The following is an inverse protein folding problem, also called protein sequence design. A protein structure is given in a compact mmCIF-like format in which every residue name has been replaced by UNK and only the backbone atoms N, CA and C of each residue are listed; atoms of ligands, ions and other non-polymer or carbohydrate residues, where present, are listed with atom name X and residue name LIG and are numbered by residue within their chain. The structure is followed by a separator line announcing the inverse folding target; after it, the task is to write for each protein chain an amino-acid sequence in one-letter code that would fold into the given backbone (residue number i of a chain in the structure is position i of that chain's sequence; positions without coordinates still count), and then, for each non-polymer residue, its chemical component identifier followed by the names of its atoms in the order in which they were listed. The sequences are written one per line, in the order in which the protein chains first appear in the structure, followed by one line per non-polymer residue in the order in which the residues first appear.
data_IF_093355681872
#
_entry.id   IF_093355681872
#
_cell.length_a   1.000
_cell.length_b   1.000
_cell.length_c   1.000
_cell.angle_alpha   90.00
_cell.angle_beta   90.00
_cell.angle_gamma   90.00
#
_symmetry.space_group_name_H-M   'P 1'
#
loop_
_entity.id
_entity.type
_entity.pdbx_description
1 polymer ?
#
# COMPACT_ATOMS: atom_id res chain seq x y z
N UNK A 1 65.26 27.75 -78.29
CA UNK A 1 65.01 26.99 -79.32
C UNK A 1 63.72 26.68 -78.73
N UNK A 2 62.43 26.23 -79.60
CA UNK A 2 61.50 25.37 -80.05
C UNK A 2 61.60 24.24 -78.91
N UNK A 3 60.02 24.19 -78.05
CA UNK A 3 58.64 23.24 -78.21
C UNK A 3 59.03 21.54 -77.23
N UNK A 4 58.35 21.50 -76.15
CA UNK A 4 57.57 20.61 -76.71
C UNK A 4 56.81 20.16 -75.60
N UNK A 5 55.26 21.07 -74.83
CA UNK A 5 53.86 20.16 -74.94
C UNK A 5 53.85 18.68 -74.79
N UNK A 6 53.41 18.37 -73.07
CA UNK A 6 52.81 17.30 -72.69
C UNK A 6 51.91 17.33 -72.10
N UNK A 7 50.63 16.45 -72.46
CA UNK A 7 49.22 17.05 -71.90
C UNK A 7 48.94 16.24 -70.52
N UNK A 8 48.70 16.51 -69.56
CA UNK A 8 48.00 15.42 -68.45
C UNK A 8 46.61 16.19 -68.07
N UNK A 9 45.47 15.17 -67.90
CA UNK A 9 44.32 15.19 -67.73
C UNK A 9 43.76 14.90 -66.13
N UNK A 10 43.57 15.97 -65.65
CA UNK A 10 43.01 15.93 -64.20
C UNK A 10 41.51 16.34 -64.17
N UNK A 11 40.73 15.55 -64.09
CA UNK A 11 39.06 15.36 -64.27
C UNK A 11 38.84 16.00 -62.76
N UNK A 12 37.96 17.06 -62.35
CA UNK A 12 37.73 17.46 -61.21
C UNK A 12 36.15 16.80 -60.70
N UNK A 13 36.55 16.12 -59.73
CA UNK A 13 35.25 15.26 -59.44
C UNK A 13 34.62 16.67 -58.29
N UNK A 14 33.34 16.70 -58.87
CA UNK A 14 32.68 17.77 -57.53
C UNK A 14 31.78 17.00 -57.02
N UNK A 15 32.06 16.97 -55.54
CA UNK A 15 31.91 16.44 -54.53
C UNK A 15 30.40 17.19 -54.05
N UNK A 16 28.66 16.73 -54.51
CA UNK A 16 27.83 17.55 -53.89
C UNK A 16 27.83 17.03 -52.47
N UNK A 17 27.85 17.42 -51.08
CA UNK A 17 27.63 16.83 -49.95
C UNK A 17 26.37 17.51 -49.22
N UNK A 18 25.67 16.97 -49.30
CA UNK A 18 23.86 16.72 -48.94
C UNK A 18 24.42 17.20 -47.56
N UNK A 19 24.50 17.94 -46.71
CA UNK A 19 23.94 18.76 -45.44
C UNK A 19 22.50 18.81 -45.34
N UNK A 20 22.16 17.11 -44.69
CA UNK A 20 21.12 17.55 -43.57
C UNK A 20 21.64 18.39 -42.61
N UNK A 21 20.80 19.71 -42.84
CA UNK A 21 20.35 20.75 -42.00
C UNK A 21 19.64 19.47 -40.91
N UNK A 22 20.15 18.78 -39.53
CA UNK A 22 19.37 18.70 -38.27
C UNK A 22 19.30 20.16 -37.50
N UNK A 23 17.99 20.98 -37.30
CA UNK A 23 18.30 21.82 -36.31
C UNK A 23 18.26 21.22 -35.13
N UNK A 24 19.48 20.95 -34.04
CA UNK A 24 19.07 20.59 -32.74
C UNK A 24 18.25 21.90 -32.39
N UNK A 25 17.12 21.26 -31.87
CA UNK A 25 16.38 22.75 -30.99
C UNK A 25 17.19 22.50 -30.27
N UNK A 26 17.61 23.87 -30.32
CA UNK A 26 18.68 24.41 -28.49
C UNK A 26 17.29 24.40 -27.73
N UNK A 27 18.11 23.72 -26.71
CA UNK A 27 17.08 23.81 -25.02
C UNK A 27 16.47 25.63 -25.06
N UNK A 28 15.67 25.58 -25.22
CA UNK A 28 15.21 27.42 -24.80
C UNK A 28 15.01 27.40 -23.01
N UNK A 29 15.61 29.20 -23.30
CA UNK A 29 16.17 29.50 -22.20
C UNK A 29 14.95 29.89 -21.13
N UNK A 30 14.46 28.60 -20.53
CA UNK A 30 13.50 28.22 -19.70
C UNK A 30 14.01 28.35 -18.06
N UNK A 31 13.72 28.96 -17.20
CA UNK A 31 14.03 28.69 -15.45
C UNK A 31 12.77 27.33 -15.23
N UNK A 32 13.57 26.82 -14.30
CA UNK A 32 12.91 25.56 -13.87
C UNK A 32 12.10 26.13 -11.99
N UNK A 33 10.84 25.95 -12.34
CA UNK A 33 10.13 26.40 -11.34
C UNK A 33 10.06 25.29 -10.31
N UNK A 34 10.09 25.24 -9.04
CA UNK A 34 10.13 24.11 -7.59
C UNK A 34 8.81 24.52 -7.06
N UNK A 35 8.40 23.53 -6.36
CA UNK A 35 7.79 23.57 -5.09
C UNK A 35 8.45 23.05 -4.07
N UNK A 36 8.34 23.29 -2.53
CA UNK A 36 8.87 22.40 -1.95
C UNK A 36 7.79 20.96 -1.08
N UNK A 37 6.12 21.46 -1.67
CA UNK A 37 5.22 20.43 -1.70
C UNK A 37 4.28 20.71 -2.84
N UNK A 38 3.46 19.48 -3.64
CA UNK A 38 2.99 19.85 -4.70
C UNK A 38 1.34 20.03 -3.94
N UNK A 39 1.32 19.49 -2.76
CA UNK A 39 0.00 19.52 -1.62
C UNK A 39 -0.25 19.99 -0.23
N UNK A 40 0.01 20.80 0.61
CA UNK A 40 -0.93 21.10 1.82
C UNK A 40 -1.85 21.03 2.95
N UNK A 41 -1.74 21.31 4.17
CA UNK A 41 -3.04 21.26 4.76
C UNK A 41 -3.31 22.74 4.36
N UNK A 42 -4.77 23.24 4.14
CA UNK A 42 -5.12 25.39 4.75
C UNK A 42 -4.10 25.48 5.47
N UNK A 43 -4.32 26.69 5.39
CA UNK A 43 -3.14 27.39 6.38
C UNK A 43 -1.18 27.40 6.38
N UNK A 44 -0.95 26.30 5.49
CA UNK A 44 0.20 26.22 5.86
C UNK A 44 1.13 26.82 4.37
N UNK A 45 2.12 26.99 4.39
CA UNK A 45 2.76 27.91 3.61
C UNK A 45 3.68 27.15 2.39
N UNK A 46 3.17 27.46 1.36
CA UNK A 46 4.05 26.84 0.31
C UNK A 46 5.60 27.91 -0.40
N UNK A 47 6.62 27.03 -0.26
CA UNK A 47 7.73 28.02 -1.19
C UNK A 47 7.80 27.35 -2.50
N UNK A 48 8.54 28.53 -3.08
CA UNK A 48 8.88 27.89 -4.21
C UNK A 48 10.26 28.29 -4.93
N UNK A 49 10.93 27.96 -5.55
CA UNK A 49 12.31 28.05 -5.77
C UNK A 49 12.06 27.87 -7.94
N UNK A 50 13.33 28.89 -8.17
CA UNK A 50 13.19 28.94 -9.16
C UNK A 50 15.11 29.11 -9.40
N UNK A 51 15.24 27.95 -10.59
CA UNK A 51 16.60 27.62 -11.01
C UNK A 51 17.03 27.56 -12.60
N UNK A 52 18.13 28.30 -13.21
CA UNK A 52 18.40 28.03 -14.64
C UNK A 52 18.78 26.36 -14.56
N UNK A 53 19.06 26.16 -16.12
CA UNK A 53 20.02 24.71 -16.64
C UNK A 53 20.52 24.49 -15.84
N UNK A 54 21.60 24.95 -15.23
CA UNK A 54 23.18 25.36 -14.67
C UNK A 54 22.37 24.55 -12.98
N UNK A 55 21.29 24.66 -12.56
CA UNK A 55 21.15 24.73 -11.50
C UNK A 55 21.49 25.68 -10.44
N UNK A 56 21.81 26.76 -11.16
CA UNK A 56 22.15 28.07 -10.79
C UNK A 56 20.33 28.31 -9.60
N UNK A 57 20.52 28.80 -8.90
CA UNK A 57 18.92 30.15 -8.14
C UNK A 57 18.86 30.94 -8.55
N UNK A 58 17.57 31.62 -8.76
CA UNK A 58 17.58 32.79 -9.23
C UNK A 58 15.89 33.15 -8.58
N UNK A 59 15.55 32.88 -7.43
CA UNK A 59 14.49 33.01 -6.56
C UNK A 59 14.75 34.24 -5.94
N UNK A 60 15.17 35.16 -5.36
CA UNK A 60 15.20 36.18 -5.23
C UNK A 60 14.56 37.57 -6.03
N UNK A 61 15.75 36.86 -7.39
CA UNK A 61 15.51 37.71 -8.58
C UNK A 61 13.96 37.28 -9.58
N UNK A 62 13.04 36.75 -9.18
CA UNK A 62 12.19 36.06 -10.22
C UNK A 62 10.69 36.13 -9.02
N UNK A 63 9.99 36.91 -10.04
CA UNK A 63 8.38 37.19 -10.07
C UNK A 63 7.43 36.28 -10.21
N UNK A 64 6.95 35.43 -9.16
CA UNK A 64 6.12 34.58 -8.85
C UNK A 64 4.18 34.98 -9.19
N UNK A 65 3.69 34.31 -9.83
CA UNK A 65 2.50 34.42 -10.43
C UNK A 65 1.36 33.14 -10.12
N UNK A 66 0.20 33.50 -9.28
CA UNK A 66 -0.37 32.78 -9.01
C UNK A 66 -2.43 32.81 -9.44
N UNK A 67 -2.28 31.77 -10.09
CA UNK A 67 -3.78 31.75 -10.97
C UNK A 67 -3.30 33.09 -12.19
N UNK A 68 -2.10 33.67 -12.34
CA UNK A 68 -1.73 34.47 -13.42
C UNK A 68 -1.49 35.96 -13.00
N UNK A 69 -1.41 36.13 -11.60
CA UNK A 69 -1.68 37.17 -10.63
C UNK A 69 -0.32 37.46 -9.95
N UNK A 70 0.26 38.43 -9.97
CA UNK A 70 1.44 38.43 -9.58
C UNK A 70 1.52 38.43 -7.92
N UNK A 71 2.20 37.78 -7.02
CA UNK A 71 2.65 38.00 -5.64
C UNK A 71 4.23 38.51 -5.16
N UNK A 72 4.12 39.28 -4.13
CA UNK A 72 4.67 39.43 -3.55
C UNK A 72 5.86 38.08 -2.73
N UNK A 73 6.83 38.25 -3.07
CA UNK A 73 8.36 36.65 -2.67
C UNK A 73 7.92 35.78 -3.16
N UNK A 74 8.38 34.53 -2.84
CA UNK A 74 8.24 33.13 -3.38
C UNK A 74 7.45 31.99 -2.42
N UNK A 75 6.35 32.53 -1.66
CA UNK A 75 5.42 31.65 -0.93
C UNK A 75 4.07 31.83 -1.21
N UNK A 76 3.52 30.80 -0.93
CA UNK A 76 1.83 30.90 -1.01
C UNK A 76 1.13 30.44 0.23
N UNK A 77 0.30 30.69 1.34
CA UNK A 77 -0.64 30.21 1.89
C UNK A 77 -1.72 30.54 1.27
N UNK A 78 -2.88 29.24 1.36
CA UNK A 78 -4.31 29.58 1.38
C UNK A 78 -5.24 28.69 2.90
N UNK A 79 -6.21 29.51 3.10
CA UNK A 79 -7.18 29.20 3.76
C UNK A 79 -8.37 28.30 3.21
N UNK A 80 -8.31 28.08 1.66
CA UNK A 80 -9.32 27.81 0.79
C UNK A 80 -8.78 26.41 0.42
N UNK A 81 -9.58 25.35 0.42
CA UNK A 81 -9.22 23.84 -0.54
C UNK A 81 -9.64 24.46 -1.74
N UNK A 82 -8.33 24.32 -2.58
CA UNK A 82 -8.35 24.87 -3.58
C UNK A 82 -6.98 23.99 -4.60
N UNK A 83 -6.91 24.01 -5.84
CA UNK A 83 -5.49 23.68 -6.89
C UNK A 83 -5.50 25.22 -7.37
N UNK A 84 -3.68 26.04 -7.07
CA UNK A 84 -3.66 26.93 -7.86
C UNK A 84 -2.30 26.69 -8.98
N UNK A 85 -2.33 27.38 -9.94
CA UNK A 85 -1.79 27.28 -11.27
C UNK A 85 -0.26 28.33 -10.66
N UNK A 86 0.47 27.96 -10.54
CA UNK A 86 1.79 28.60 -10.32
C UNK A 86 2.84 29.12 -11.16
N UNK A 87 3.26 30.10 -11.78
CA UNK A 87 4.29 30.54 -12.56
C UNK A 87 5.44 31.55 -12.29
N UNK A 88 7.02 31.43 -12.58
CA UNK A 88 7.51 32.46 -12.53
C UNK A 88 8.29 33.22 -13.49
N UNK A 89 8.60 34.46 -13.53
CA UNK A 89 9.22 34.99 -14.29
C UNK A 89 10.99 35.18 -13.79
N UNK A 90 12.40 34.99 -14.26
CA UNK A 90 13.32 35.73 -14.51
C UNK A 90 13.50 36.14 -15.74
N UNK A 91 13.58 37.63 -15.73
CA UNK A 91 14.28 38.60 -16.76
C UNK A 91 12.65 38.42 -17.69
N UNK A 92 13.47 37.87 -19.35
CA UNK A 92 12.33 37.41 -20.11
C UNK A 92 12.16 36.09 -20.27
N UNK A 93 12.55 35.17 -19.28
CA UNK A 93 12.05 34.02 -19.06
C UNK A 93 11.05 33.48 -18.13
N UNK A 94 10.14 32.60 -18.65
CA UNK A 94 9.04 32.16 -18.06
C UNK A 94 9.59 30.82 -18.11
N UNK A 95 8.69 30.60 -16.79
CA UNK A 95 8.70 28.97 -16.08
C UNK A 95 7.51 28.24 -17.15
N UNK A 96 7.49 26.98 -16.86
CA UNK A 96 6.22 25.96 -17.65
C UNK A 96 5.53 26.30 -16.05
N UNK A 97 4.12 25.78 -16.29
CA UNK A 97 3.27 25.98 -15.15
C UNK A 97 3.84 24.70 -14.23
N UNK A 98 3.42 25.33 -12.44
CA UNK A 98 3.39 24.06 -11.33
C UNK A 98 1.89 24.29 -11.01
N UNK A 99 1.30 23.33 -10.64
CA UNK A 99 0.26 22.99 -9.72
C UNK A 99 0.23 22.54 -8.89
N UNK A 100 -0.51 23.03 -7.41
CA UNK A 100 -0.16 23.14 -6.07
C UNK A 100 -1.55 23.09 -5.49
N UNK A 101 -1.63 22.55 -4.47
CA UNK A 101 -3.02 22.63 -3.83
C UNK A 101 -3.13 22.87 -2.25
N UNK A 102 -4.26 23.26 -1.66
CA UNK A 102 -4.37 23.57 -0.26
C UNK A 102 -5.37 22.44 0.12
N UNK A 103 -5.93 21.93 0.56
CA UNK A 103 -6.80 20.75 1.38
C UNK A 103 -7.24 20.60 2.65
N UNK A 104 -7.91 20.36 2.81
CA UNK A 104 -8.47 19.60 4.68
C UNK A 104 -8.49 18.45 4.63
N UNK A 105 -8.07 17.55 3.45
CA UNK A 105 -7.98 16.19 3.98
C UNK A 105 -9.33 15.16 3.19
N UNK A 106 -10.77 16.26 3.28
CA UNK A 106 -12.05 16.09 2.80
C UNK A 106 -12.15 15.00 1.60
N UNK A 107 -11.18 15.28 0.54
CA UNK A 107 -10.91 14.88 -0.38
C UNK A 107 -10.27 13.32 -0.79
N UNK A 108 -9.59 13.31 0.56
CA UNK A 108 -8.73 11.59 0.27
C UNK A 108 -9.04 10.95 1.15
N UNK A 109 -9.90 9.60 0.50
CA UNK A 109 -10.93 9.36 0.90
C UNK A 109 -10.21 8.05 0.54
N UNK A 110 -10.39 6.83 0.70
CA UNK A 110 -9.25 4.95 0.83
C UNK A 110 -10.39 4.30 0.70
N UNK A 111 -10.65 3.45 -0.31
CA UNK A 111 -11.13 2.05 -0.14
C UNK A 111 -11.28 0.98 1.08
N UNK A 112 -12.50 1.08 1.61
CA UNK A 112 -13.11 0.48 2.67
C UNK A 112 -12.68 -1.28 2.33
N UNK A 113 -11.80 -1.33 3.55
CA UNK A 113 -11.48 -3.18 3.17
C UNK A 113 -11.88 -3.53 5.10
N UNK A 114 -12.64 -4.94 4.99
CA UNK A 114 -12.49 -6.13 6.35
C UNK A 114 -12.01 -6.61 6.29
N UNK A 115 -11.08 -6.77 7.76
CA UNK A 115 -10.22 -7.47 8.12
C UNK A 115 -11.21 -8.71 8.97
N UNK A 116 -10.96 -10.10 8.57
CA UNK A 116 -11.77 -11.34 9.41
C UNK A 116 -10.44 -12.13 9.82
N UNK A 117 -10.68 -11.69 11.28
CA UNK A 117 -9.43 -13.22 12.04
C UNK A 117 -10.44 -14.39 12.32
N UNK A 118 -9.91 -15.49 11.86
CA UNK A 118 -11.09 -16.38 11.86
C UNK A 118 -9.74 -17.36 12.80
N UNK A 119 -10.53 -17.32 14.56
CA UNK A 119 -9.58 -18.51 15.32
C UNK A 119 -9.94 -20.05 15.06
N UNK A 120 -9.24 -20.67 14.47
CA UNK A 120 -9.23 -22.11 14.37
C UNK A 120 -8.98 -23.42 14.32
N UNK A 121 -9.03 -24.43 14.45
CA UNK A 121 -7.81 -25.12 14.06
C UNK A 121 -8.77 -26.66 13.59
N UNK A 122 -6.86 -27.30 13.23
CA UNK A 122 -7.79 -28.96 12.39
C UNK A 122 -8.42 -29.46 13.47
N UNK A 123 -8.53 -29.71 14.79
CA UNK A 123 -8.95 -30.76 15.74
C UNK A 123 -10.51 -29.73 15.86
N UNK A 124 -10.45 -29.22 15.63
CA UNK A 124 -12.13 -28.14 16.27
C UNK A 124 -12.90 -28.48 14.80
N UNK A 125 -14.07 -29.92 15.37
CA UNK A 125 -14.95 -29.91 14.63
C UNK A 125 -16.23 -28.84 14.46
N UNK A 126 -16.59 -28.00 15.07
CA UNK A 126 -17.30 -26.60 15.00
C UNK A 126 -16.46 -25.54 13.79
N UNK A 127 -15.23 -25.64 13.45
CA UNK A 127 -14.54 -24.66 12.82
C UNK A 127 -14.64 -25.02 11.59
N UNK A 128 -15.37 -25.85 10.53
CA UNK A 128 -15.92 -25.66 9.58
C UNK A 128 -16.99 -24.29 9.19
N UNK A 129 -17.69 -24.28 10.66
CA UNK A 129 -18.68 -23.05 10.32
C UNK A 129 -18.49 -21.78 9.86
N UNK A 130 -17.27 -21.05 10.50
CA UNK A 130 -16.41 -20.15 10.22
C UNK A 130 -16.04 -19.95 8.94
N UNK A 131 -15.29 -21.38 8.87
CA UNK A 131 -14.84 -21.17 7.06
C UNK A 131 -15.70 -20.87 6.24
N UNK A 132 -17.27 -21.99 6.02
CA UNK A 132 -18.26 -21.36 5.35
C UNK A 132 -18.93 -20.20 5.58
N UNK A 133 -18.42 -19.60 6.83
CA UNK A 133 -19.32 -18.11 6.62
C UNK A 133 -18.57 -17.41 6.01
N UNK A 134 -17.31 -17.42 6.19
CA UNK A 134 -15.73 -16.41 5.18
C UNK A 134 -16.21 -16.85 3.60
N UNK A 135 -16.18 -18.12 2.79
CA UNK A 135 -16.91 -18.54 1.62
C UNK A 135 -18.37 -17.22 1.26
N UNK A 136 -19.27 -17.88 2.21
CA UNK A 136 -20.36 -16.78 1.84
C UNK A 136 -19.74 -15.30 1.53
N UNK A 137 -19.53 -14.71 2.73
CA UNK A 137 -18.71 -13.11 2.66
C UNK A 137 -17.86 -12.50 1.24
N UNK A 138 -16.94 -13.66 0.95
CA UNK A 138 -16.27 -13.74 -0.44
C UNK A 138 -17.16 -13.86 -1.68
N UNK A 139 -18.30 -14.55 -1.30
CA UNK A 139 -18.61 -14.84 -2.79
C UNK A 139 -19.75 -13.20 -2.29
N UNK A 140 -19.74 -12.46 -1.97
CA UNK A 140 -20.79 -10.63 -1.69
C UNK A 140 -19.98 -9.96 -1.90
N UNK A 141 -18.80 -9.68 -1.05
CA UNK A 141 -17.57 -8.89 -1.25
C UNK A 141 -15.88 -8.93 -1.57
N UNK A 142 -15.28 -8.07 -2.10
CA UNK A 142 -13.99 -8.20 -2.25
C UNK A 142 -13.12 -7.39 -1.75
N UNK A 143 -13.88 -6.84 -1.08
CA UNK A 143 -13.49 -5.89 0.25
C UNK A 143 -13.37 -6.62 1.26
N UNK A 144 -12.37 -7.48 1.40
CA UNK A 144 -12.93 -8.59 2.71
C UNK A 144 -11.43 -9.08 2.60
N UNK A 145 -10.32 -8.77 3.54
CA UNK A 145 -8.81 -9.89 3.88
C UNK A 145 -9.33 -10.96 5.22
N UNK A 146 -9.05 -11.88 4.75
CA UNK A 146 -9.03 -12.68 5.73
C UNK A 146 -7.38 -13.44 6.28
N UNK A 147 -7.72 -13.81 7.45
CA UNK A 147 -6.33 -14.76 8.59
C UNK A 147 -7.08 -15.27 9.21
N UNK A 148 -6.39 -16.91 9.22
CA UNK A 148 -6.97 -17.95 9.73
C UNK A 148 -5.47 -18.16 10.76
N UNK A 149 -5.87 -17.96 11.63
CA UNK A 149 -5.61 -18.60 13.01
C UNK A 149 -5.40 -19.89 13.59
N UNK A 150 -4.88 -20.46 13.26
CA UNK A 150 -4.72 -21.71 13.99
C UNK A 150 -4.09 -21.99 15.17
N UNK A 151 -4.71 -22.59 16.28
CA UNK A 151 -4.18 -22.78 17.55
C UNK A 151 -4.69 -24.09 18.45
N UNK A 152 -4.51 -24.19 19.59
CA UNK A 152 -3.12 -23.62 20.21
C UNK A 152 -2.37 -25.13 20.68
N UNK A 153 -2.12 -25.74 20.16
CA UNK A 153 -1.24 -26.93 20.20
C UNK A 153 -0.24 -27.02 19.22
N UNK A 154 1.36 -27.13 19.01
CA UNK A 154 1.79 -27.97 17.89
C UNK A 154 3.00 -29.10 18.42
N UNK A 155 1.75 -29.53 19.84
CA UNK A 155 2.33 -30.92 20.29
C UNK A 155 2.03 -32.04 19.36
N UNK A 156 1.89 -33.52 18.57
CA UNK A 156 1.16 -33.93 18.30
C UNK A 156 0.73 -35.33 19.02
N UNK A 157 1.45 -35.06 20.43
CA UNK A 157 0.04 -36.10 21.91
C UNK A 157 -0.95 -35.44 22.03
N UNK A 158 -1.19 -33.99 21.59
CA UNK A 158 -2.47 -33.10 22.19
C UNK A 158 -3.45 -33.78 21.65
N UNK A 159 -4.52 -33.52 22.60
CA UNK A 159 -5.58 -33.49 21.37
C UNK A 159 -6.46 -32.69 20.73
N UNK A 160 -5.69 -31.48 21.06
CA UNK A 160 -5.83 -30.00 20.12
C UNK A 160 -4.69 -29.69 19.82
N UNK A 161 -3.79 -30.91 19.17
CA UNK A 161 -2.67 -30.57 18.26
C UNK A 161 -3.13 -29.88 16.49
N UNK A 162 -2.61 -28.86 16.51
CA UNK A 162 -2.71 -28.36 15.02
C UNK A 162 -1.14 -28.40 14.34
N UNK A 163 -0.83 -28.89 13.37
CA UNK A 163 -0.07 -28.65 12.45
C UNK A 163 0.15 -27.04 12.35
N UNK A 164 -0.29 -26.10 12.17
CA UNK A 164 -0.57 -24.53 11.82
C UNK A 164 -0.76 -23.89 12.82
N UNK A 165 -0.29 -24.46 13.97
CA UNK A 165 -0.23 -23.75 15.27
C UNK A 165 0.35 -22.50 15.34
N UNK A 166 -0.18 -21.26 15.35
CA UNK A 166 0.59 -19.88 15.66
C UNK A 166 1.09 -19.54 17.23
N UNK A 167 1.40 -19.15 17.42
CA UNK A 167 1.55 -18.42 18.87
C UNK A 167 0.98 -16.89 19.13
N UNK A 168 -0.64 -17.11 19.33
CA UNK A 168 -1.56 -15.79 19.44
C UNK A 168 -1.69 -15.35 20.76
N UNK A 169 -1.05 -16.52 21.71
CA UNK A 169 -1.95 -16.34 23.31
C UNK A 169 -1.78 -14.93 24.00
N UNK A 170 -1.18 -13.91 23.38
CA UNK A 170 -0.68 -12.20 23.64
C UNK A 170 -2.00 -11.74 22.93
N UNK A 171 -2.53 -12.11 21.97
CA UNK A 171 -3.33 -11.34 20.67
C UNK A 171 -4.85 -11.84 21.61
N UNK A 172 -4.62 -13.15 22.25
CA UNK A 172 -5.82 -13.94 22.33
C UNK A 172 -6.71 -12.98 24.09
N UNK A 173 -5.24 -12.94 24.63
CA UNK A 173 -5.48 -12.76 25.90
C UNK A 173 -6.22 -11.32 26.13
N UNK A 174 -6.45 -10.97 24.84
CA UNK A 174 -6.33 -9.29 24.57
C UNK A 174 -8.58 -9.37 24.07
N UNK A 175 -8.63 -10.96 23.51
CA UNK A 175 -9.88 -11.37 23.21
C UNK A 175 -10.33 -11.77 24.78
N UNK A 176 -12.02 -11.43 25.12
CA UNK A 176 -12.14 -11.93 25.80
C UNK A 176 -13.53 -13.47 25.64
N UNK A 177 -12.60 -14.18 24.75
CA UNK A 177 -13.58 -15.39 24.21
C UNK A 177 -12.79 -16.83 24.48
N UNK A 178 -12.21 -17.40 24.92
CA UNK A 178 -11.83 -18.32 24.94
C UNK A 178 -11.77 -19.54 24.13
N UNK A 179 -12.79 -19.62 23.76
CA UNK A 179 -13.61 -21.18 22.70
C UNK A 179 -12.93 -21.03 21.42
N UNK A 180 -13.26 -21.68 20.66
CA UNK A 180 -13.23 -21.99 19.20
C UNK A 180 -14.15 -23.14 18.69
N UNK A 181 -14.13 -22.72 17.44
CA UNK A 181 -14.09 -21.51 16.82
C UNK A 181 -14.37 -19.96 17.17
N UNK A 182 -13.70 -18.87 16.90
CA UNK A 182 -14.63 -17.75 17.25
C UNK A 182 -13.85 -16.46 15.92
N UNK A 183 -15.32 -15.93 15.43
CA UNK A 183 -14.52 -14.90 14.34
C UNK A 183 -14.38 -13.33 15.05
N UNK A 184 -13.33 -12.84 14.26
CA UNK A 184 -13.27 -11.22 14.95
C UNK A 184 -13.09 -10.28 13.37
N UNK A 185 -14.08 -9.19 13.44
CA UNK A 185 -14.33 -8.45 12.55
C UNK A 185 -13.00 -7.25 12.94
N UNK A 186 -12.22 -7.03 11.89
CA UNK A 186 -11.19 -5.52 12.01
C UNK A 186 -11.45 -5.61 13.22
N UNK A 187 -10.22 -7.18 14.07
CA UNK A 187 -9.85 -7.50 15.52
C UNK A 187 -10.99 -7.24 16.45
N UNK A 188 -11.54 -6.29 16.64
CA UNK A 188 -12.04 -6.06 18.21
C UNK A 188 -13.52 -6.14 18.05
N UNK A 189 -14.18 -6.35 16.60
CA UNK A 189 -15.70 -6.70 16.71
C UNK A 189 -16.36 -8.27 16.98
N UNK A 190 -16.65 -8.50 17.76
CA UNK A 190 -16.83 -10.44 17.61
C UNK A 190 -18.13 -10.38 16.40
N UNK A 191 -17.61 -11.39 15.52
CA UNK A 191 -18.62 -11.56 14.79
C UNK A 191 -19.86 -12.60 15.62
N UNK A 192 -21.35 -12.62 15.20
CA UNK A 192 -22.45 -13.01 15.87
C UNK A 192 -22.30 -14.34 15.45
N UNK A 193 -22.43 -15.18 16.58
CA UNK A 193 -22.98 -16.53 16.29
C UNK A 193 -24.16 -17.00 16.45
N UNK A 194 -24.62 -17.98 15.51
CA UNK A 194 -23.59 -18.38 14.34
C UNK A 194 -23.16 -17.83 12.99
N UNK A 195 -22.32 -17.20 12.90
CA UNK A 195 -21.44 -16.61 11.62
C UNK A 195 -22.87 -16.63 10.19
N UNK A 196 -22.36 -17.86 9.75
CA UNK A 196 -23.14 -18.12 8.31
C UNK A 196 -24.75 -17.43 8.61
N UNK A 197 -25.52 -17.46 9.49
CA UNK A 197 -26.97 -16.39 9.50
C UNK A 197 -26.50 -15.15 9.88
N UNK A 198 -24.94 -14.74 10.07
CA UNK A 198 -25.01 -13.50 10.34
C UNK A 198 -23.88 -12.62 9.57
N UNK A 199 -23.80 -13.15 8.07
CA UNK A 199 -22.90 -12.29 7.15
C UNK A 199 -22.67 -11.45 6.75
N UNK A 200 -24.60 -10.12 7.42
CA UNK A 200 -24.68 -8.95 7.03
C UNK A 200 -23.59 -8.29 8.13
N UNK A 201 -23.18 -8.73 8.76
CA UNK A 201 -22.56 -8.02 9.99
C UNK A 201 -21.05 -7.73 9.01
N UNK A 202 -20.68 -8.82 8.27
CA UNK A 202 -19.17 -8.51 7.89
C UNK A 202 -19.62 -7.96 6.66
N UNK A 203 -20.58 -8.29 5.80
CA UNK A 203 -20.93 -7.12 4.79
C UNK A 203 -20.91 -6.04 4.65
N UNK A 204 -22.00 -5.49 6.32
CA UNK A 204 -21.85 -3.92 6.40
C UNK A 204 -20.31 -3.11 7.13
N UNK A 205 -19.74 -4.16 7.02
CA UNK A 205 -18.21 -3.46 7.53
C UNK A 205 -17.50 -3.05 6.09
N UNK A 206 -18.17 -3.58 5.14
CA UNK A 206 -17.08 -3.38 3.79
C UNK A 206 -18.10 -1.67 3.55
N UNK A 207 -19.08 -1.41 4.13
CA UNK A 207 -20.11 -0.78 3.23
C UNK A 207 -19.56 1.32 3.83
N UNK A 208 -20.80 2.08 3.98
CA UNK A 208 -20.77 3.12 4.68
C UNK A 208 -19.59 4.37 4.79
N UNK A 209 -19.21 5.08 5.27
CA UNK A 209 -18.07 5.72 5.32
C UNK A 209 -16.29 5.43 4.84
N UNK A 210 -16.15 6.20 4.30
CA UNK A 210 -14.97 5.46 3.66
C UNK A 210 -13.53 5.93 4.38
N UNK A 211 -12.81 4.93 5.03
CA UNK A 211 -11.48 5.23 6.07
C UNK A 211 -10.50 6.62 5.60
N UNK A 212 -10.15 7.49 6.28
CA UNK A 212 -9.42 8.37 6.20
C UNK A 212 -7.80 8.29 6.10
N UNK A 213 -7.60 6.24 5.74
CA UNK A 213 -6.43 6.07 5.33
C UNK A 213 -6.31 5.20 4.85
N UNK A 214 -4.86 4.67 3.93
CA UNK A 214 -5.15 3.78 2.86
C UNK A 214 -3.72 2.90 3.22
N UNK A 215 -3.90 1.80 2.86
CA UNK A 215 -2.44 1.03 2.81
C UNK A 215 -2.05 0.39 1.68
N UNK A 216 -0.59 0.72 1.46
CA UNK A 216 -0.27 -0.04 -0.26
C UNK A 216 1.06 -0.80 0.19
N UNK A 217 1.59 -2.09 -0.12
CA UNK A 217 2.13 -2.93 -0.08
C UNK A 217 3.43 -3.07 -1.23
N UNK A 218 4.18 -3.38 -1.18
CA UNK A 218 5.13 -4.11 -1.86
C UNK A 218 5.92 -4.79 -1.55
N UNK A 219 5.54 -6.41 -1.70
CA UNK A 219 6.13 -7.70 -0.98
C UNK A 219 7.24 -8.00 -2.55
N UNK A 220 7.84 -8.65 -2.00
CA UNK A 220 9.17 -9.24 -2.99
C UNK A 220 9.62 -10.72 -2.13
N UNK A 221 9.24 -11.78 -2.56
CA UNK A 221 10.50 -13.03 -2.46
C UNK A 221 11.32 -12.82 -3.16
N UNK A 222 12.51 -13.35 -3.10
CA UNK A 222 13.75 -13.87 -3.86
C UNK A 222 14.66 -14.44 -2.70
N UNK A 223 15.50 -15.23 -3.39
CA UNK A 223 16.92 -16.24 -2.82
C UNK A 223 16.58 -16.02 -1.68
N UNK A 224 15.14 -16.68 -1.08
CA UNK A 224 15.12 -17.71 0.12
C UNK A 224 14.64 -16.15 1.31
N UNK A 225 14.61 -14.81 0.90
CA UNK A 225 14.14 -13.77 1.63
C UNK A 225 12.63 -13.42 1.25
N UNK A 226 11.89 -12.39 1.90
CA UNK A 226 10.90 -11.78 2.07
C UNK A 226 11.20 -10.63 2.67
N UNK A 227 11.21 -9.53 1.37
CA UNK A 227 11.12 -8.46 1.61
C UNK A 227 9.80 -7.84 1.30
N UNK A 228 8.77 -6.59 2.18
CA UNK A 228 7.74 -5.88 2.34
C UNK A 228 8.10 -4.47 2.26
N UNK A 229 7.95 -4.20 1.80
CA UNK A 229 7.48 -2.20 2.03
C UNK A 229 6.14 -2.29 2.47
N UNK A 230 5.61 -1.88 3.23
CA UNK A 230 3.92 -1.40 4.15
C UNK A 230 4.07 0.45 3.89
N UNK A 231 3.46 0.81 2.98
CA UNK A 231 3.02 2.69 3.18
C UNK A 231 2.03 2.43 3.73
N UNK A 232 1.29 3.56 4.43
CA UNK A 232 0.38 4.14 4.60
C UNK A 232 0.07 5.61 4.47
N UNK A 233 -1.32 6.47 3.39
CA UNK A 233 -1.08 7.68 3.08
C UNK A 233 -2.31 8.10 4.81
N UNK A 234 -2.55 9.27 5.05
CA UNK A 234 -3.51 9.75 5.85
C UNK A 234 -4.23 10.96 5.20
N UNK A 235 -5.10 10.42 5.03
CA UNK A 235 -6.50 11.90 5.00
C UNK A 235 -6.68 12.66 6.02
N UNK A 236 -6.31 12.55 7.24
CA UNK A 236 -6.53 13.48 8.60
C UNK A 236 -4.97 13.04 9.61
N UNK A 237 -4.98 14.08 10.65
CA UNK A 237 -4.24 13.74 12.04
C UNK A 237 -4.86 12.28 11.92
N UNK A 238 -3.75 11.26 12.73
CA UNK A 238 -4.01 10.25 13.66
C UNK A 238 -2.89 10.05 14.66
N UNK A 239 -3.23 9.44 15.65
CA UNK A 239 -2.08 9.51 17.16
C UNK A 239 -2.47 7.92 17.16
N UNK A 240 -1.85 7.42 18.16
CA UNK A 240 -1.53 6.14 18.85
C UNK A 240 -1.78 4.86 17.68
N UNK A 241 -1.73 5.13 16.42
CA UNK A 241 -1.94 4.12 15.19
C UNK A 241 -0.18 2.93 15.66
N UNK A 242 -1.22 1.42 15.70
CA UNK A 242 0.10 0.58 15.40
C UNK A 242 -0.08 -0.43 14.17
N UNK A 243 0.88 -0.55 13.87
CA UNK A 243 1.19 -1.63 12.16
C UNK A 243 1.02 -2.90 12.78
N UNK A 244 -0.07 -3.63 12.30
CA UNK A 244 0.79 -5.03 12.30
C UNK A 244 0.39 -5.55 10.63
N UNK A 245 1.80 -6.66 10.67
CA UNK A 245 2.16 -7.16 8.96
C UNK A 245 1.93 -8.79 9.72
N UNK A 246 1.29 -9.40 8.92
CA UNK A 246 1.18 -10.70 8.59
C UNK A 246 1.82 -11.33 7.58
N UNK A 247 2.47 -12.79 7.66
CA UNK A 247 2.81 -13.26 6.56
C UNK A 247 1.59 -14.80 6.84
N UNK A 248 0.99 -14.82 5.77
CA UNK A 248 0.08 -16.34 5.71
C UNK A 248 0.60 -17.07 4.13
N UNK A 249 0.09 -18.50 4.09
CA UNK A 249 0.41 -19.44 3.43
C UNK A 249 -1.07 -19.78 2.63
N UNK A 250 -0.90 -19.76 1.35
CA UNK A 250 -2.93 -20.66 0.75
C UNK A 250 -2.49 -22.18 0.57
N UNK A 251 -3.28 -22.98 0.45
CA UNK A 251 -3.30 -24.12 -0.44
C UNK A 251 -2.29 -25.43 0.71
N UNK A 252 -2.55 -25.05 1.63
CA UNK A 252 -1.86 -26.44 2.45
C UNK A 252 -3.26 -27.17 2.98
N UNK A 253 -2.69 -28.63 2.46
CA UNK A 253 -3.84 -29.54 2.80
C UNK A 253 -3.28 -30.25 4.13
N UNK A 254 -4.31 -30.74 4.94
CA UNK A 254 -4.39 -31.11 6.04
C UNK A 254 -5.91 -32.20 6.20
N UNK A 255 -6.18 -32.91 7.21
CA UNK A 255 -7.23 -33.23 8.12
C UNK A 255 -8.00 -32.06 8.58
N UNK A 256 -9.75 -32.58 8.63
CA UNK A 256 -10.30 -31.18 9.48
C UNK A 256 -11.28 -31.74 9.65
N UNK A 257 -11.88 -32.30 11.44
CA UNK A 257 -12.98 -32.41 11.78
C UNK A 257 -13.98 -31.43 11.54
N UNK A 258 -15.30 -31.75 11.05
CA UNK A 258 -16.55 -31.36 11.10
C UNK A 258 -17.60 -32.00 11.67
N UNK A 259 -18.06 -31.16 12.69
CA UNK A 259 -19.44 -31.56 13.18
C UNK A 259 -20.48 -30.75 12.70
N UNK A 260 -20.69 -30.33 11.26
CA UNK A 260 -21.78 -29.44 10.78
C UNK A 260 -22.01 -30.46 9.71
N UNK A 261 -23.14 -29.93 8.98
CA UNK A 261 -23.49 -30.45 7.63
C UNK A 261 -22.71 -29.39 6.64
N UNK A 262 -21.71 -28.60 6.32
CA UNK A 262 -20.94 -28.30 5.59
C UNK A 262 -19.87 -29.38 5.20
N UNK A 263 -19.48 -28.82 4.23
CA UNK A 263 -18.14 -29.48 3.36
C UNK A 263 -19.02 -31.04 3.01
N UNK A 264 -20.04 -31.14 2.67
CA UNK A 264 -21.08 -32.53 2.52
C UNK A 264 -21.13 -33.43 3.51
N UNK A 265 -20.86 -33.28 4.97
CA UNK A 265 -21.26 -33.33 6.28
C UNK A 265 -19.84 -34.57 6.67
N UNK A 266 -19.04 -34.41 6.08
CA UNK A 266 -17.62 -35.46 6.28
C UNK A 266 -17.10 -35.45 7.72
N UNK A 267 -16.86 -36.29 8.05
CA UNK A 267 -15.87 -36.12 9.53
C UNK A 267 -14.98 -37.51 9.75
N UNK A 268 -13.65 -37.39 9.33
CA UNK A 268 -12.85 -36.41 9.60
C UNK A 268 -13.26 -35.97 7.70
N UNK A 269 -12.68 -34.55 7.40
CA UNK A 269 -12.59 -34.14 6.01
C UNK A 269 -10.59 -34.28 5.77
N UNK A 270 -10.81 -35.54 4.97
CA UNK A 270 -9.56 -36.24 4.68
C UNK A 270 -8.29 -35.08 4.49
N UNK A 271 -8.47 -34.41 2.99
CA UNK A 271 -7.88 -33.06 2.02
C UNK A 271 -8.54 -31.93 2.01
N UNK A 272 -8.59 -31.39 3.27
CA UNK A 272 -8.85 -29.72 3.88
C UNK A 272 -8.13 -28.95 2.97
N UNK A 273 -8.58 -28.14 1.85
CA UNK A 273 -7.44 -26.85 1.78
C UNK A 273 -7.50 -25.81 2.60
N UNK A 274 -6.38 -25.66 3.86
CA UNK A 274 -6.69 -24.60 4.74
C UNK A 274 -6.03 -23.39 4.19
N UNK A 275 -6.21 -22.27 3.62
CA UNK A 275 -6.24 -21.07 3.36
C UNK A 275 -5.84 -19.69 4.29
N UNK A 276 -5.22 -18.39 3.75
CA UNK A 276 -4.60 -17.89 5.00
C UNK A 276 -4.08 -18.14 6.45
N UNK A 277 -3.58 -18.94 6.44
CA UNK A 277 -2.74 -19.44 7.54
C UNK A 277 -1.75 -18.45 8.31
N UNK A 278 -1.98 -18.04 9.37
CA UNK A 278 -0.75 -17.15 9.59
C UNK A 278 0.49 -17.96 9.50
N UNK A 279 1.46 -18.04 9.10
CA UNK A 279 2.80 -18.15 9.06
C UNK A 279 3.88 -17.43 10.29
N UNK A 280 3.80 -16.19 9.89
CA UNK A 280 4.74 -15.38 10.66
C UNK A 280 4.02 -13.90 10.98
N UNK A 281 4.64 -13.23 12.08
CA UNK A 281 4.37 -11.88 12.06
C UNK A 281 5.54 -10.79 12.20
N UNK A 282 5.44 -10.03 11.21
CA UNK A 282 6.64 -9.14 11.05
C UNK A 282 6.91 -8.58 12.15
N UNK A 283 5.58 -7.72 12.55
CA UNK A 283 5.48 -6.72 14.05
C UNK A 283 5.16 -7.79 15.28
N UNK A 284 5.67 -6.83 16.41
CA UNK A 284 4.64 -7.78 17.57
C UNK A 284 2.97 -7.92 17.24
N UNK A 285 2.80 -9.07 17.72
CA UNK A 285 1.14 -9.20 17.51
C UNK A 285 0.32 -8.32 17.78
N UNK A 286 0.08 -7.70 18.90
CA UNK A 286 -0.44 -6.61 19.22
C UNK A 286 -0.53 -5.10 18.32
N UNK A 287 0.57 -5.03 17.61
CA UNK A 287 0.83 -4.24 16.87
C UNK A 287 2.46 -3.50 17.27
N UNK A 288 3.38 -2.97 16.19
CA UNK A 288 4.12 -1.95 16.46
C UNK A 288 3.77 -0.06 16.14
N UNK A 289 4.14 0.55 17.02
CA UNK A 289 3.54 1.96 17.30
C UNK A 289 3.96 2.45 15.84
N UNK A 290 3.51 3.59 15.33
CA UNK A 290 3.59 4.22 14.10
C UNK A 290 4.00 5.75 14.47
N UNK A 291 4.86 6.67 14.31
CA UNK A 291 5.49 7.48 15.10
C UNK A 291 4.31 8.84 14.70
N UNK A 292 3.78 9.36 15.54
CA UNK A 292 2.99 10.36 15.32
C UNK A 292 3.26 11.64 14.66
N UNK A 293 4.38 12.04 14.66
CA UNK A 293 4.77 13.21 13.94
C UNK A 293 5.02 12.73 11.92
N UNK A 294 4.76 10.93 11.92
CA UNK A 294 4.02 10.68 10.52
C UNK A 294 3.28 10.12 10.21
N UNK A 295 2.03 10.77 10.93
CA UNK A 295 1.00 9.93 10.50
C UNK A 295 -0.19 11.12 10.90
N UNK A 296 -0.15 12.34 10.01
CA UNK A 296 -0.65 14.23 9.44
C UNK A 296 -1.17 13.71 8.65
N UNK A 297 -1.92 14.72 8.34
CA UNK A 297 -2.61 14.64 6.69
C UNK A 297 -1.75 15.24 5.26
N UNK A 298 -2.10 14.17 4.80
CA UNK A 298 -1.08 14.33 3.49
C UNK A 298 0.47 13.63 3.38
N UNK A 299 0.57 12.81 4.89
CA UNK A 299 1.98 12.31 5.32
C UNK A 299 2.06 10.92 4.46
N UNK A 300 3.24 10.08 4.04
CA UNK A 300 3.26 8.70 3.88
C UNK A 300 3.97 8.50 4.56
N UNK A 301 3.36 7.62 5.49
CA UNK A 301 4.65 6.52 6.23
C UNK A 301 4.93 5.36 5.69
N UNK A 302 6.13 5.53 5.42
CA UNK A 302 6.92 3.71 4.87
C UNK A 302 8.26 3.13 5.49
N UNK A 303 7.12 1.86 6.00
CA UNK A 303 8.48 1.21 6.65
C UNK A 303 8.69 -0.41 5.86
N UNK A 304 10.05 -0.73 5.78
CA UNK A 304 10.52 -1.77 4.64
C UNK A 304 10.73 -2.85 6.06
N UNK A 305 10.25 -4.34 5.79
CA UNK A 305 10.51 -5.34 6.66
C UNK A 305 11.60 -6.01 5.61
N UNK A 306 12.82 -6.35 6.28
CA UNK A 306 13.26 -7.56 5.57
C UNK A 306 13.62 -8.86 6.10
N UNK A 307 13.37 -10.55 5.62
CA UNK A 307 13.67 -11.67 6.63
C UNK A 307 13.53 -12.65 5.93
N UNK A 308 14.71 -13.59 6.54
CA UNK A 308 14.43 -14.85 5.61
C UNK A 308 13.03 -15.32 5.84
N UNK A 309 12.56 -16.09 4.64
CA UNK A 309 11.40 -16.77 4.58
C UNK A 309 11.12 -17.49 6.32
N UNK A 310 10.04 -17.85 6.92
CA UNK A 310 9.99 -18.80 7.99
C UNK A 310 10.39 -19.85 7.40
N UNK A 311 11.05 -20.78 8.76
CA UNK A 311 10.98 -21.97 8.07
C UNK A 311 9.81 -22.74 8.24
N UNK A 312 8.63 -22.62 8.61
CA UNK A 312 7.40 -23.71 8.87
C UNK A 312 6.48 -23.19 7.44
N UNK A 313 7.02 -21.99 6.37
CA UNK A 313 6.25 -21.75 5.30
C UNK A 313 6.55 -23.24 4.56
N UNK A 314 5.26 -24.05 3.72
CA UNK A 314 5.13 -25.24 3.45
C UNK A 314 6.07 -24.88 1.45
N UNK A 315 5.09 -23.85 1.22
CA UNK A 315 5.51 -23.23 -0.23
C UNK A 315 5.17 -21.67 0.16
N UNK A 316 6.86 -20.79 -0.62
CA UNK A 316 6.89 -20.05 -0.64
C UNK A 316 6.51 -19.19 -2.04
N UNK A 317 5.61 -20.05 -3.06
CA UNK A 317 4.58 -19.83 -3.91
C UNK A 317 3.41 -19.19 -3.54
N UNK A 318 2.56 -19.89 -2.83
CA UNK A 318 1.93 -19.75 -1.90
C UNK A 318 1.40 -18.46 -0.98
N UNK A 319 2.25 -17.95 -0.60
CA UNK A 319 2.78 -17.04 0.29
C UNK A 319 1.72 -15.88 0.19
N UNK A 320 1.03 -14.94 1.07
CA UNK A 320 0.57 -13.84 1.07
C UNK A 320 0.95 -12.98 2.18
N UNK A 321 0.68 -11.47 2.41
CA UNK A 321 1.43 -10.66 3.13
C UNK A 321 0.03 -9.70 3.61
N UNK A 322 -0.57 -9.98 4.79
CA UNK A 322 -1.28 -8.43 4.87
C UNK A 322 -1.14 -7.94 6.07
N UNK A 323 -1.38 -6.55 5.47
CA UNK A 323 -0.97 -5.27 6.66
C UNK A 323 -2.13 -4.26 6.75
N UNK A 324 -2.30 -3.91 8.14
CA UNK A 324 -3.62 -3.04 8.80
C UNK A 324 -2.91 -2.49 10.14
N UNK A 325 -3.86 -1.22 9.66
CA UNK A 325 -3.55 0.03 10.79
C UNK A 325 -4.47 -0.10 12.28
N UNK A 326 -4.36 0.13 13.18
CA UNK A 326 -4.54 -0.19 14.30
C UNK A 326 -5.09 1.23 15.21
N UNK A 327 -6.08 0.98 15.58
CA UNK A 327 -6.70 2.50 16.43
C UNK A 327 -5.59 2.30 18.32
N UNK A 328 -6.09 3.29 18.85
CA UNK A 328 -5.86 3.34 20.22
C UNK A 328 -6.37 1.91 21.16
N UNK A 329 -7.69 1.29 20.59
CA UNK A 329 -8.36 0.40 21.00
C UNK A 329 -8.14 -0.99 20.65
N UNK A 330 -7.17 -0.88 19.72
CA UNK A 330 -6.27 -1.90 19.12
C UNK A 330 -7.56 -2.52 18.07
N UNK A 331 -8.62 -1.99 16.94
CA UNK A 331 -9.41 -1.95 16.56
C UNK A 331 -8.86 -1.82 14.67
N UNK A 332 -8.94 -2.22 13.49
CA UNK A 332 -8.17 -2.18 12.47
C UNK A 332 -9.16 -1.40 11.85
N UNK A 333 -8.66 0.04 11.35
CA UNK A 333 -9.03 1.14 10.59
C UNK A 333 -9.45 0.27 8.97
N UNK A 334 -8.06 0.20 8.75
CA UNK A 334 -8.24 -0.38 7.09
C UNK A 334 -7.60 -1.52 7.22
N UNK A 335 -6.77 -2.33 5.82
CA UNK A 335 -6.24 -3.62 6.09
C UNK A 335 -5.93 -3.62 4.72
N UNK A 336 -4.71 -4.25 4.49
CA UNK A 336 -4.74 -4.55 2.70
C UNK A 336 -4.41 -5.95 2.49
N UNK A 337 -4.07 -6.48 1.84
CA UNK A 337 -3.31 -8.03 1.13
C UNK A 337 -2.34 -8.29 0.06
N UNK A 338 -1.67 -8.80 -0.09
CA UNK A 338 -0.61 -8.80 -1.21
C UNK A 338 -0.12 -10.26 -1.11
N UNK A 339 -0.29 -10.42 -2.44
CA UNK A 339 0.71 -11.75 -2.79
C UNK A 339 2.40 -11.22 -3.45
N UNK A 340 3.22 -12.01 -3.53
CA UNK A 340 4.64 -11.28 -3.94
C UNK A 340 4.72 -11.07 -5.26
N UNK A 341 5.54 -10.09 -5.22
CA UNK A 341 5.27 -9.25 -6.89
C UNK A 341 4.12 -8.38 -7.75
N UNK A 342 3.34 -8.06 -6.11
CA UNK A 342 2.12 -7.56 -6.47
C UNK A 342 2.73 -6.02 -5.78
N UNK A 343 2.97 -4.70 -6.29
CA UNK A 343 3.36 -3.82 -6.39
C UNK A 343 2.06 -2.58 -6.70
N UNK A 344 1.85 -2.21 -5.51
CA UNK A 344 0.33 -1.51 -5.20
C UNK A 344 0.31 -0.22 -4.82
N UNK A 345 -0.64 0.42 -5.71
CA UNK A 345 -0.65 1.81 -5.43
C UNK A 345 -1.82 2.22 -4.34
N UNK A 346 -2.07 3.06 -3.73
CA UNK A 346 -2.84 3.32 -2.10
C UNK A 346 -4.61 3.67 -3.44
N UNK A 347 -5.25 2.65 -2.68
CA UNK A 347 -6.93 2.58 -3.41
C UNK A 347 -7.55 3.75 -3.20
N UNK A 348 -7.07 5.43 -3.49
CA UNK A 348 -7.48 6.37 -3.17
C UNK A 348 -8.99 6.24 -3.89
N UNK A 349 -10.22 7.15 -3.56
CA UNK A 349 -11.25 7.24 -3.96
C UNK A 349 -11.52 8.95 -4.26
N UNK A 350 -11.68 9.14 -5.76
CA UNK A 350 -12.07 10.42 -6.13
C UNK A 350 -13.57 11.11 -5.39
#
# INVERSE_FOLDING_TARGET
MKKILALLFITALVIFGCSRDYEILESSDSVILTADSSVKRTGQTITFTVRDNNGVEHTNDAVFFVDGVAIEGNTLTSEIVKTFTITAKYYNLSSESLEVSFGDGSELNFRKRLLIEDYTGTWCGYCPRVAHAINLVHTQSEDVVTVAIHRPSSNPSSIVYDPYNYDASALEATLNIPSYPKGFLNRRIVWSNPEPNNIAQAIALTQGANPKLGLALKPVVSNGNITVDVSAKFGQDFSNLKLVVYVLENGLIYEQHNYTTYFDGVDVIPDFEHNHVLRACLTPILGEEVPAAQTKLYDIYTKTFSIPAPANIANIANVEFVAFLLDQDGKAINVRKAAPGDVQEFEELQ
#
